data_IF_428997542737
#
_entry.id   IF_428997542737
#
_cell.length_a   1.000
_cell.length_b   1.000
_cell.length_c   1.000
_cell.angle_alpha   90.00
_cell.angle_beta   90.00
_cell.angle_gamma   90.00
#
_symmetry.space_group_name_H-M   'P 1'
#
loop_
_entity.id
_entity.type
_entity.pdbx_description
1 polymer ?
#
# COMPACT_ATOMS: atom_id res chain seq x y z
N UNK A 1 19.89 -10.76 1.69
CA UNK A 1 19.16 -10.38 0.28
C UNK A 1 20.46 -9.02 -0.41
N UNK A 2 20.54 -9.10 -1.53
CA UNK A 2 21.34 -7.99 -1.87
C UNK A 2 20.88 -7.16 -2.34
N UNK A 3 21.52 -5.59 -2.18
CA UNK A 3 20.92 -4.48 -1.80
C UNK A 3 20.23 -4.19 -3.27
N UNK A 4 20.55 -4.79 -4.24
CA UNK A 4 19.79 -4.47 -5.53
C UNK A 4 18.39 -5.13 -5.65
N UNK A 5 18.28 -6.67 -4.96
CA UNK A 5 16.74 -6.75 -4.61
C UNK A 5 16.03 -6.31 -3.69
N UNK A 6 16.50 -5.86 -2.98
CA UNK A 6 16.09 -4.18 -1.76
C UNK A 6 14.75 -3.26 -2.48
N UNK A 7 15.89 -2.85 -3.67
CA UNK A 7 15.82 -1.76 -4.26
C UNK A 7 14.45 -1.61 -5.16
N UNK A 8 14.83 -3.05 -6.17
CA UNK A 8 14.04 -3.15 -7.40
C UNK A 8 12.84 -3.65 -6.50
N UNK A 9 12.42 -4.26 -5.16
CA UNK A 9 11.59 -4.55 -4.86
C UNK A 9 10.89 -3.23 -4.37
N UNK A 10 11.11 -2.26 -3.47
CA UNK A 10 11.03 -0.86 -3.28
C UNK A 10 10.70 -0.68 -4.68
N UNK A 11 11.00 -0.25 -5.66
CA UNK A 11 10.38 0.00 -6.98
C UNK A 11 9.08 0.08 -7.46
N UNK A 12 9.05 -1.52 -7.47
CA UNK A 12 7.97 -2.39 -8.20
C UNK A 12 6.79 -2.22 -6.59
N UNK A 13 6.80 -2.13 -5.47
CA UNK A 13 5.73 -1.50 -4.39
C UNK A 13 5.24 0.15 -4.61
N UNK A 14 5.96 0.66 -5.10
CA UNK A 14 6.19 1.85 -5.52
C UNK A 14 5.14 2.35 -6.44
N UNK A 15 5.50 1.73 -7.42
CA UNK A 15 4.71 1.32 -8.67
C UNK A 15 3.64 1.04 -8.97
N UNK A 16 3.31 -0.27 -7.79
CA UNK A 16 2.06 -1.18 -7.63
C UNK A 16 0.93 -0.07 -6.94
N UNK A 17 1.80 0.74 -5.32
CA UNK A 17 1.09 1.84 -4.88
C UNK A 17 0.51 2.67 -5.84
N UNK A 18 1.08 3.34 -6.40
CA UNK A 18 0.71 4.81 -7.27
C UNK A 18 -0.69 3.73 -8.28
N UNK A 19 -0.57 2.69 -9.38
CA UNK A 19 -1.14 1.83 -9.91
C UNK A 19 -2.85 1.70 -8.51
N UNK A 20 -2.69 1.54 -7.84
CA UNK A 20 -3.29 1.28 -6.58
C UNK A 20 -4.04 2.55 -6.30
N UNK A 21 -4.16 3.48 -6.32
CA UNK A 21 -3.86 5.10 -5.89
C UNK A 21 -4.85 5.51 -6.98
N UNK A 22 -4.21 5.41 -8.05
CA UNK A 22 -4.90 5.69 -9.43
C UNK A 22 -6.13 5.02 -9.85
N UNK A 23 -6.29 3.49 -9.68
CA UNK A 23 -7.53 2.71 -9.45
C UNK A 23 -8.57 2.98 -8.67
N UNK A 24 -8.37 3.60 -7.53
CA UNK A 24 -9.14 4.16 -6.64
C UNK A 24 -9.76 5.13 -6.77
N UNK A 25 -9.34 6.14 -7.06
CA UNK A 25 -9.13 7.62 -7.87
C UNK A 25 -10.19 6.97 -9.13
N UNK A 26 -9.92 6.36 -9.86
CA UNK A 26 -10.89 5.97 -11.15
C UNK A 26 -11.81 6.09 -11.12
N UNK A 27 -11.81 4.43 -10.18
CA UNK A 27 -13.52 4.13 -9.50
C UNK A 27 -13.75 4.47 -8.20
N UNK A 28 -14.02 6.43 -7.94
CA UNK A 28 -14.37 6.63 -6.76
C UNK A 28 -15.64 6.55 -6.74
N UNK A 29 -16.69 6.82 -8.21
CA UNK A 29 -18.08 6.97 -8.27
C UNK A 29 -18.44 5.61 -7.93
N UNK A 30 -18.20 4.53 -8.59
CA UNK A 30 -19.09 3.66 -8.57
C UNK A 30 -18.33 2.97 -6.70
N UNK A 31 -17.27 3.07 -6.05
CA UNK A 31 -16.82 2.30 -4.90
C UNK A 31 -18.18 3.31 -4.28
N UNK A 32 -18.41 4.57 -4.56
CA UNK A 32 -18.90 5.10 -2.89
C UNK A 32 -20.37 4.83 -3.26
N UNK A 33 -20.76 4.60 -4.37
CA UNK A 33 -22.21 4.49 -4.49
C UNK A 33 -23.10 3.22 -4.40
N UNK A 34 -21.93 1.96 -4.31
CA UNK A 34 -21.62 0.99 -3.27
C UNK A 34 -21.81 0.89 -2.27
N UNK A 35 -20.71 2.02 -1.40
CA UNK A 35 -21.25 2.11 -0.32
C UNK A 35 -22.31 2.71 0.41
N UNK A 36 -23.02 3.50 -0.64
CA UNK A 36 -24.35 4.27 -0.20
C UNK A 36 -25.35 3.15 0.14
N UNK A 37 -25.26 1.77 -0.73
CA UNK A 37 -26.17 1.21 -0.99
C UNK A 37 -26.36 -0.06 0.57
N UNK A 38 -25.54 0.05 1.28
CA UNK A 38 -25.28 -1.02 2.18
C UNK A 38 -24.28 -1.66 2.20
N UNK A 39 -23.23 -1.85 0.95
CA UNK A 39 -22.34 -2.82 0.93
C UNK A 39 -21.04 -2.27 1.28
N UNK A 40 -20.70 -1.67 2.57
CA UNK A 40 -19.89 -1.74 3.37
C UNK A 40 -18.75 -2.20 3.43
N UNK A 41 -19.01 -3.92 3.51
CA UNK A 41 -17.90 -4.64 3.10
C UNK A 41 -16.79 -4.65 2.17
N UNK A 42 -16.93 -4.29 0.89
CA UNK A 42 -16.23 -3.95 -0.04
C UNK A 42 -15.61 -3.10 0.24
N UNK A 43 -15.87 -1.84 0.65
CA UNK A 43 -15.10 -0.25 1.26
C UNK A 43 -13.79 -0.99 1.97
N UNK A 44 -14.05 -1.83 2.98
CA UNK A 44 -13.32 -2.01 3.97
C UNK A 44 -12.44 -3.17 3.41
N UNK A 45 -12.54 -4.24 2.41
CA UNK A 45 -11.44 -4.72 1.84
C UNK A 45 -10.44 -3.76 1.15
N UNK A 46 -10.88 -3.31 0.39
CA UNK A 46 -9.68 -2.42 -0.25
C UNK A 46 -9.63 -0.84 0.39
N UNK A 47 -9.31 -1.21 1.87
CA UNK A 47 -9.03 -0.24 2.41
C UNK A 47 -7.72 -0.67 3.03
N UNK A 48 -7.82 -2.38 3.28
CA UNK A 48 -7.47 -3.34 3.60
C UNK A 48 -6.09 -3.51 2.97
N UNK A 49 -6.23 -3.48 1.40
CA UNK A 49 -5.41 -4.15 0.32
C UNK A 49 -4.44 -3.00 0.14
N UNK A 50 -5.05 -1.55 0.57
CA UNK A 50 -4.61 -0.46 0.28
C UNK A 50 -3.07 -0.40 1.73
N UNK A 51 -3.86 -0.25 2.42
CA UNK A 51 -2.89 -0.43 3.66
C UNK A 51 -2.15 -1.57 3.79
N UNK A 52 -1.72 -2.46 3.23
CA UNK A 52 -0.81 -3.57 2.86
C UNK A 52 -0.15 -3.16 2.08
N UNK A 53 -0.56 -3.36 1.40
CA UNK A 53 0.65 -2.81 -0.30
C UNK A 53 1.13 -1.16 0.29
N UNK A 54 0.45 -0.15 0.72
CA UNK A 54 0.82 0.83 1.01
C UNK A 54 1.82 0.69 2.55
N UNK A 55 1.42 -0.23 3.24
CA UNK A 55 2.35 -0.75 4.21
C UNK A 55 3.68 -1.15 3.83
N UNK A 56 3.59 -2.21 3.36
CA UNK A 56 5.04 -2.80 2.77
C UNK A 56 5.95 -2.16 1.75
N UNK A 57 5.18 -1.38 0.80
CA UNK A 57 6.05 0.15 0.34
C UNK A 57 6.82 0.80 1.23
N UNK A 58 6.08 1.33 2.36
CA UNK A 58 6.68 2.33 2.93
C UNK A 58 8.24 1.66 3.78
N UNK A 59 7.71 0.14 4.23
CA UNK A 59 8.78 -0.36 4.82
C UNK A 59 10.20 -0.86 3.94
N UNK A 60 9.45 -0.95 2.80
CA UNK A 60 10.75 -1.18 2.37
C UNK A 60 11.74 0.43 1.81
N UNK A 61 10.71 1.21 1.07
CA UNK A 61 11.49 2.36 1.42
C UNK A 61 11.79 3.06 2.08
N UNK A 62 11.36 2.99 3.95
CA UNK A 62 12.84 3.51 4.80
C UNK A 62 13.97 2.71 4.87
N UNK A 63 13.60 0.87 4.22
CA UNK A 63 15.03 -0.14 4.15
C UNK A 63 16.28 0.60 2.97
N UNK A 64 15.49 0.89 2.19
CA UNK A 64 16.45 1.41 0.90
C UNK A 64 17.22 2.80 1.78
N UNK A 65 16.01 3.43 2.08
CA UNK A 65 16.88 5.09 2.82
C UNK A 65 17.60 4.68 4.00
N UNK A 66 17.77 3.72 4.62
CA UNK A 66 18.97 3.26 5.54
C UNK A 66 18.08 3.25 7.11
N UNK A 67 16.33 4.13 7.20
CA UNK A 67 16.00 4.07 7.97
C UNK A 67 15.59 3.04 8.56
N UNK A 68 15.88 2.75 9.64
CA UNK A 68 15.23 0.89 10.27
C UNK A 68 14.85 1.68 11.83
N UNK A 69 13.42 1.11 12.02
CA UNK A 69 13.00 1.19 13.05
C UNK A 69 14.47 0.91 13.95
N UNK A 70 14.16 1.00 15.68
CA UNK A 70 14.92 0.86 16.78
C UNK A 70 13.97 -0.27 16.99
N UNK A 71 14.19 -1.39 16.89
CA UNK A 71 13.80 -2.35 18.09
C UNK A 71 14.28 -1.97 19.58
N UNK A 72 13.15 -1.75 20.28
CA UNK A 72 13.13 -1.71 21.56
C UNK A 72 12.90 -3.23 21.96
N UNK A 73 14.31 -4.00 22.38
CA UNK A 73 14.05 -5.19 23.45
C UNK A 73 13.66 -4.80 24.78
N UNK A 74 12.48 -4.89 25.14
CA UNK A 74 11.95 -5.27 26.38
C UNK A 74 12.53 -6.53 26.69
#
# INVERSE_FOLDING_TARGET
MSQTNVIIQTIILGCLSAILIFLFYYFEAPIVDWAKQGDWYFTIIIAFIFSFVHGLFVSHFWDVLGVKAKLIKE
#
